data_IF_728027382259
#
_entry.id   IF_728027382259
#
_cell.length_a   1.000
_cell.length_b   1.000
_cell.length_c   1.000
_cell.angle_alpha   90.00
_cell.angle_beta   90.00
_cell.angle_gamma   90.00
#
_symmetry.space_group_name_H-M   'P 1'
#
loop_
_entity.id
_entity.type
_entity.pdbx_description
1 polymer ?
#
# COMPACT_ATOMS: atom_id res chain seq x y z
N UNK A 1 21.35 -2.33 -9.27
CA UNK A 1 20.71 -3.06 -8.30
C UNK A 1 19.03 -3.06 -8.95
N UNK A 2 18.27 -4.36 -8.73
CA UNK A 2 17.58 -4.46 -8.91
C UNK A 2 16.25 -3.61 -8.17
N UNK A 3 15.10 -3.85 -9.14
CA UNK A 3 13.77 -3.36 -8.02
C UNK A 3 13.48 -3.99 -7.03
N UNK A 4 12.66 -3.76 -6.22
CA UNK A 4 11.93 -4.38 -4.87
C UNK A 4 10.58 -4.99 -5.89
N UNK A 5 10.22 -6.08 -5.43
CA UNK A 5 8.98 -6.69 -5.99
C UNK A 5 8.03 -6.25 -4.85
N UNK A 6 6.40 -5.69 -5.21
CA UNK A 6 6.03 -5.47 -4.39
C UNK A 6 4.20 -6.59 -4.43
N UNK A 7 3.77 -6.42 -3.22
CA UNK A 7 2.44 -7.02 -2.87
C UNK A 7 1.20 -5.65 -2.82
N UNK A 8 0.29 -6.02 -3.67
CA UNK A 8 -0.57 -4.47 -3.19
C UNK A 8 -1.83 -4.96 -2.16
N UNK A 9 -2.13 -4.92 -1.39
CA UNK A 9 -3.65 -4.91 -0.76
C UNK A 9 -4.27 -3.75 -0.48
N UNK A 10 -5.42 -4.47 -0.82
CA UNK A 10 -6.34 -2.99 -0.84
C UNK A 10 -6.67 -3.02 0.67
N UNK A 11 -7.38 -1.94 1.10
CA UNK A 11 -7.90 -1.59 2.40
C UNK A 11 -9.66 -1.03 1.92
N UNK A 12 -10.73 -1.73 2.61
CA UNK A 12 -11.59 -1.70 2.40
C UNK A 12 -12.73 -1.24 4.35
N UNK A 13 -13.46 -0.88 4.01
CA UNK A 13 -14.39 -0.80 5.41
C UNK A 13 -15.05 -1.85 5.75
N UNK A 14 -14.73 -2.32 6.75
CA UNK A 14 -15.31 -4.04 7.95
C UNK A 14 -17.01 -4.00 7.73
N UNK A 15 -17.72 -2.43 7.87
CA UNK A 15 -19.16 -2.41 7.43
C UNK A 15 -19.85 -2.03 5.83
N UNK A 16 -18.71 -1.98 4.84
CA UNK A 16 -18.75 -1.89 3.72
C UNK A 16 -17.89 -2.60 3.00
N UNK A 17 -17.68 -4.21 2.73
CA UNK A 17 -16.40 -4.87 2.36
C UNK A 17 -16.33 -4.88 0.47
N UNK A 18 -17.66 -4.65 0.02
CA UNK A 18 -18.09 -4.81 -1.50
C UNK A 18 -17.53 -3.14 -2.55
N UNK A 19 -17.90 -2.37 -1.29
CA UNK A 19 -17.40 -0.85 -1.48
C UNK A 19 -15.89 -0.41 -1.98
N UNK A 20 -16.42 0.84 -2.25
CA UNK A 20 -14.77 1.49 -2.90
C UNK A 20 -13.72 1.10 -2.01
N UNK A 21 -12.63 1.21 -2.46
CA UNK A 21 -11.26 0.75 -1.49
C UNK A 21 -11.11 2.50 0.00
N UNK A 22 -10.59 2.58 0.52
CA UNK A 22 -10.54 3.66 1.12
C UNK A 22 -9.02 4.05 1.36
N UNK A 23 -8.33 2.60 1.22
CA UNK A 23 -6.48 2.86 0.71
C UNK A 23 -6.07 1.75 0.58
N UNK A 24 -4.64 1.71 -0.22
CA UNK A 24 -3.78 0.94 -0.83
C UNK A 24 -2.31 0.75 0.08
N UNK A 25 -1.97 -0.31 0.80
CA UNK A 25 -0.90 -0.53 0.74
C UNK A 25 0.29 -1.22 -0.04
N UNK A 26 1.61 -1.11 -0.73
CA UNK A 26 2.07 -1.11 -1.56
C UNK A 26 2.95 -2.08 -0.54
N UNK A 27 3.82 -3.47 -0.15
CA UNK A 27 4.52 -3.99 0.71
C UNK A 27 5.29 -4.40 -0.44
N UNK A 28 6.57 -3.88 0.08
CA UNK A 28 7.74 -4.95 -0.46
C UNK A 28 8.13 -6.24 -0.21
N UNK A 29 8.09 -7.07 -0.99
CA UNK A 29 8.74 -8.41 -1.03
C UNK A 29 10.61 -8.55 -0.60
N UNK A 30 10.52 -8.31 0.51
CA UNK A 30 11.48 -8.78 1.55
C UNK A 30 12.00 -9.55 2.65
N UNK A 31 13.19 -10.16 2.73
CA UNK A 31 13.26 -11.31 3.94
C UNK A 31 13.48 -10.03 5.22
N UNK A 32 13.58 -9.08 4.88
CA UNK A 32 13.83 -8.25 5.78
C UNK A 32 12.84 -7.09 7.24
N UNK A 33 13.16 -5.95 7.38
CA UNK A 33 11.98 -5.03 7.98
C UNK A 33 11.14 -4.59 7.24
N UNK A 34 9.80 -5.19 7.57
CA UNK A 34 8.95 -4.41 6.47
C UNK A 34 8.74 -3.09 5.90
N UNK A 35 8.95 -3.23 5.05
CA UNK A 35 9.08 -1.83 3.71
C UNK A 35 7.91 -2.01 3.13
N UNK A 36 6.64 -0.36 3.05
CA UNK A 36 5.87 -0.76 2.89
C UNK A 36 4.96 0.95 2.24
N UNK A 37 5.32 0.91 1.36
CA UNK A 37 4.08 2.43 0.94
C UNK A 37 2.50 2.55 1.23
N UNK A 38 2.42 3.83 1.87
CA UNK A 38 1.08 4.12 1.38
C UNK A 38 0.37 5.08 1.45
N UNK A 39 -0.61 5.49 0.67
CA UNK A 39 -1.18 6.52 0.58
C UNK A 39 -1.69 7.29 1.94
N UNK A 40 -0.89 8.50 1.90
CA UNK A 40 -0.92 9.01 2.99
C UNK A 40 -2.18 10.70 2.60
N UNK A 41 -3.70 10.26 2.89
CA UNK A 41 -4.16 11.51 2.55
C UNK A 41 -4.08 12.69 3.01
N UNK A 42 -3.15 13.01 4.48
CA UNK A 42 -2.74 14.43 5.16
C UNK A 42 -2.01 15.24 3.74
N UNK A 43 -0.65 14.48 3.34
CA UNK A 43 -0.17 14.95 2.51
C UNK A 43 -0.43 14.72 1.23
N UNK A 44 -1.54 13.91 0.97
CA UNK A 44 -1.72 13.24 -0.70
C UNK A 44 -0.68 13.17 -1.86
N UNK A 45 0.36 11.87 -0.50
CA UNK A 45 1.38 11.78 -1.40
C UNK A 45 1.13 10.43 -0.79
N UNK A 46 2.53 9.78 -1.90
CA UNK A 46 2.88 7.78 -1.72
C UNK A 46 3.97 8.51 -0.89
N UNK A 47 3.84 7.37 0.73
CA UNK A 47 4.62 7.67 1.96
C UNK A 47 5.38 6.64 2.54
N UNK A 48 6.56 5.90 2.54
CA UNK A 48 7.39 5.32 3.24
C UNK A 48 6.73 5.02 5.18
N UNK A 49 6.06 3.87 5.42
CA UNK A 49 4.89 4.05 6.51
C UNK A 49 5.11 2.60 6.87
N UNK A 50 6.04 1.54 7.13
CA UNK A 50 6.49 0.12 7.67
C UNK A 50 5.79 0.19 8.59
N UNK A 51 5.44 0.73 10.01
CA UNK A 51 4.64 0.62 11.01
C UNK A 51 3.31 0.70 10.96
N UNK A 52 2.57 1.71 10.10
CA UNK A 52 1.54 1.37 9.49
C UNK A 52 0.91 0.40 9.22
N UNK A 53 1.75 0.02 7.55
CA UNK A 53 1.34 -1.50 6.97
C UNK A 53 1.36 -2.56 8.26
N UNK A 54 2.62 -2.78 8.86
CA UNK A 54 2.82 -4.10 9.90
C UNK A 54 1.57 -3.84 10.58
N UNK A 55 1.08 -2.75 11.47
CA UNK A 55 -0.18 -2.98 12.30
C UNK A 55 -1.16 -3.17 11.73
N UNK A 56 -1.39 -2.87 10.59
CA UNK A 56 -2.66 -3.37 9.58
C UNK A 56 -2.91 -4.35 8.78
N UNK A 57 -1.43 -5.00 8.63
CA UNK A 57 -1.21 -6.28 7.79
C UNK A 57 -1.56 -7.40 8.75
N UNK A 58 -0.58 -7.08 9.57
CA UNK A 58 -0.20 -8.30 10.62
C UNK A 58 -0.56 -8.43 12.26
N UNK A 59 -0.50 -7.19 12.80
CA UNK A 59 -1.03 -6.51 14.45
C UNK A 59 -2.75 -6.82 14.37
N UNK A 60 -3.47 -6.45 13.80
CA UNK A 60 -4.91 -6.19 13.40
C UNK A 60 -5.54 -6.29 12.20
N UNK A 61 -5.00 -7.51 11.71
CA UNK A 61 -6.13 -7.48 10.52
C UNK A 61 -7.94 -7.42 10.47
N UNK A 62 -8.25 -7.94 11.86
CA UNK A 62 -9.72 -7.53 11.83
C UNK A 62 -10.52 -6.53 11.61
N UNK A 63 -9.63 -5.50 12.18
CA UNK A 63 -10.07 -3.83 11.61
C UNK A 63 -10.84 -3.32 10.48
N UNK A 64 -9.73 -4.49 9.26
CA UNK A 64 -9.91 -3.70 8.07
C UNK A 64 -10.35 -4.71 7.43
N UNK A 65 -11.02 -4.89 6.20
CA UNK A 65 -11.03 -6.12 5.42
C UNK A 65 -10.26 -5.39 4.26
N UNK A 66 -9.33 -6.54 3.97
CA UNK A 66 -7.38 -6.36 3.59
C UNK A 66 -7.81 -7.44 1.92
N UNK A 67 -7.66 -7.37 1.08
CA UNK A 67 -7.47 -7.68 0.04
C UNK A 67 -6.45 -7.82 -1.12
N UNK A 68 -5.61 -8.52 -1.12
CA UNK A 68 -4.16 -8.73 -2.28
C UNK A 68 -4.49 -8.67 -3.35
N UNK A 69 -4.13 -8.18 -4.20
CA UNK A 69 -4.61 -7.89 -6.00
C UNK A 69 -2.86 -7.67 -6.11
N UNK A 70 -3.06 -8.17 -7.38
CA UNK A 70 -2.41 -7.83 -8.72
C UNK A 70 -1.76 -5.86 -9.38
N UNK A 71 -0.86 -5.58 -9.31
CA UNK A 71 -0.41 -4.12 -9.82
C UNK A 71 -1.47 -3.51 -10.65
N UNK A 72 -1.95 -3.92 -11.73
CA UNK A 72 -2.74 -3.80 -12.57
C UNK A 72 -4.21 -3.18 -12.09
N UNK A 73 -4.84 -4.18 -11.19
CA UNK A 73 -5.63 -3.89 -10.17
C UNK A 73 -5.63 -2.92 -9.21
N UNK A 74 -4.42 -2.90 -8.81
CA UNK A 74 -4.24 -1.77 -7.81
C UNK A 74 -4.13 -0.37 -8.25
N UNK A 75 -3.68 -0.43 -9.38
CA UNK A 75 -3.67 0.89 -10.49
C UNK A 75 -4.86 1.48 -10.75
N UNK A 76 -6.17 0.47 -11.31
CA UNK A 76 -7.34 0.86 -11.44
C UNK A 76 -8.07 1.57 -10.14
N UNK A 77 -7.73 0.80 -9.06
CA UNK A 77 -8.43 0.83 -7.89
C UNK A 77 -8.17 2.26 -6.33
N UNK A 78 -7.06 2.54 -7.22
CA UNK A 78 -6.58 3.94 -6.17
C UNK A 78 -6.78 5.36 -6.75
N UNK A 79 -7.47 5.07 -8.00
CA UNK A 79 -8.36 6.47 -8.56
C UNK A 79 -9.75 6.53 -7.84
N UNK A 80 -9.97 5.68 -6.69
CA UNK A 80 -11.51 6.28 -5.84
C UNK A 80 -10.82 6.66 -4.83
N UNK A 81 -9.12 6.86 -4.50
CA UNK A 81 -9.33 7.37 -3.28
C UNK A 81 -7.99 8.65 -3.13
N UNK A 82 -6.41 8.38 -4.41
CA UNK A 82 -5.92 9.06 -4.58
C UNK A 82 -6.09 9.62 -6.01
N UNK A 83 -5.42 10.98 -5.73
CA UNK A 83 -5.15 12.28 -6.42
C UNK A 83 -4.01 12.00 -7.58
N UNK A 84 -2.95 11.07 -6.92
CA UNK A 84 -1.68 10.36 -8.38
C UNK A 84 -2.13 9.14 -8.47
N UNK A 85 -1.57 9.00 -9.81
CA UNK A 85 -1.29 7.28 -9.66
C UNK A 85 -0.51 6.98 -8.68
N UNK A 86 -0.82 5.69 -8.81
CA UNK A 86 0.48 4.52 -7.67
C UNK A 86 1.48 4.70 -8.50
N UNK A 87 2.55 5.02 -7.95
CA UNK A 87 4.06 4.54 -8.33
C UNK A 87 4.49 3.67 -8.75
N UNK A 88 5.44 4.14 -10.12
CA UNK A 88 6.29 2.97 -10.43
C UNK A 88 7.07 1.73 -9.42
N UNK A 89 7.14 0.27 -9.65
CA UNK A 89 7.73 -0.27 -8.86
C UNK A 89 8.96 0.00 -8.65
N UNK A 90 9.58 0.77 -9.39
CA UNK A 90 11.15 1.61 -8.81
C UNK A 90 10.76 2.91 -8.43
N UNK A 91 9.89 3.60 -8.35
CA UNK A 91 9.50 4.45 -7.27
C UNK A 91 9.18 4.40 -6.07
N UNK A 92 8.43 3.71 -5.68
CA UNK A 92 8.20 2.64 -4.64
C UNK A 92 9.44 2.44 -4.54
N UNK A 93 10.71 1.39 -4.72
CA UNK A 93 11.59 1.08 -4.50
C UNK A 93 12.74 2.59 -3.79
N UNK A 94 12.41 3.69 -4.70
CA UNK A 94 13.12 4.68 -4.22
C UNK A 94 12.94 5.44 -3.16
N UNK A 95 11.29 5.50 -2.65
CA UNK A 95 11.13 5.68 -1.73
C UNK A 95 10.90 5.04 -0.41
N UNK A 96 11.03 3.89 -0.39
CA UNK A 96 11.41 2.76 0.22
C UNK A 96 13.27 3.48 0.89
N UNK A 97 13.97 2.99 0.17
CA UNK A 97 15.46 3.73 0.16
C UNK A 97 15.73 5.01 0.45
N UNK A 98 15.05 5.79 0.20
CA UNK A 98 15.10 7.18 0.62
C UNK A 98 14.92 7.32 1.80
N UNK A 99 13.89 6.43 2.77
CA UNK A 99 13.46 6.71 3.90
C UNK A 99 14.42 5.55 4.86
N UNK A 100 15.49 5.02 4.65
CA UNK A 100 16.60 4.47 5.24
C UNK A 100 17.70 5.32 5.45
#
# INVERSE_FOLDING_TARGET
MAPLTFGYFLLRRPDDPDGPPVNLIAEADSSGPTQAVIWDRPTRAWTFRPDVAAAILWANPERHEIQQVDRATAERQVAHFATVPLPTEDELTEICRSAT
#
